data_IF_603671019702
#
_entry.id   IF_603671019702
#
_cell.length_a   1.000
_cell.length_b   1.000
_cell.length_c   1.000
_cell.angle_alpha   90.00
_cell.angle_beta   90.00
_cell.angle_gamma   90.00
#
_symmetry.space_group_name_H-M   'P 1'
#
loop_
_entity.id
_entity.type
_entity.pdbx_description
1 polymer ?
#
# COMPACT_ATOMS: atom_id res chain seq x y z
N UNK A 1 9.99 -2.69 -2.59
CA UNK A 1 10.71 -3.73 -2.33
C UNK A 1 11.40 -4.17 -0.57
N UNK A 2 11.14 -3.14 -0.04
CA UNK A 2 11.47 -3.63 1.26
C UNK A 2 9.82 -4.44 2.02
N UNK A 3 8.72 -3.75 1.78
CA UNK A 3 7.81 -4.17 2.69
C UNK A 3 7.29 -5.71 1.74
N UNK A 4 7.46 -6.25 0.76
CA UNK A 4 7.77 -7.34 0.44
C UNK A 4 8.90 -8.63 1.29
N UNK A 5 10.04 -7.84 1.15
CA UNK A 5 11.07 -8.66 2.75
C UNK A 5 10.44 -9.01 3.95
N UNK A 6 9.90 -7.88 4.23
CA UNK A 6 9.18 -8.17 5.36
C UNK A 6 7.59 -9.39 5.31
N UNK A 7 7.12 -9.32 4.45
CA UNK A 7 6.09 -9.97 3.49
C UNK A 7 6.32 -11.64 3.66
N UNK A 8 7.55 -11.59 2.96
CA UNK A 8 8.32 -13.09 2.44
C UNK A 8 8.83 -13.79 4.32
N UNK A 9 8.82 -13.25 4.72
CA UNK A 9 9.20 -13.31 6.56
C UNK A 9 8.38 -13.52 7.56
N UNK A 10 7.02 -13.36 7.04
CA UNK A 10 5.99 -13.73 7.71
C UNK A 10 5.68 -12.38 8.59
N UNK A 11 5.70 -11.89 7.95
CA UNK A 11 4.85 -10.12 8.55
C UNK A 11 3.35 -10.30 7.25
N UNK A 12 2.40 -9.95 8.33
CA UNK A 12 1.19 -9.75 7.88
C UNK A 12 1.09 -8.03 7.39
N UNK A 13 1.56 -8.01 5.91
CA UNK A 13 1.42 -6.62 5.43
C UNK A 13 0.15 -6.01 4.59
N UNK A 14 -0.50 -5.11 5.15
CA UNK A 14 -1.50 -4.73 4.21
C UNK A 14 -1.28 -3.41 3.45
N UNK A 15 -1.22 -3.80 2.09
CA UNK A 15 -0.79 -2.36 1.35
C UNK A 15 -2.14 -1.27 1.39
N UNK A 16 -1.79 -0.26 1.24
CA UNK A 16 -3.07 0.73 1.21
C UNK A 16 -3.19 1.82 -0.03
N UNK A 17 -3.78 1.37 -1.11
CA UNK A 17 -3.80 2.04 -2.50
C UNK A 17 -4.78 3.13 -2.74
N UNK A 18 -5.02 3.61 -3.68
CA UNK A 18 -5.93 4.92 -4.26
C UNK A 18 -6.92 3.71 -4.31
N UNK A 19 -8.22 4.02 -4.72
CA UNK A 19 -9.29 3.63 -5.24
C UNK A 19 -9.23 3.42 -6.90
N UNK A 20 -9.75 2.47 -7.47
CA UNK A 20 -9.54 2.82 -9.24
C UNK A 20 -8.62 2.22 -9.62
N UNK A 21 -7.34 3.51 -9.31
CA UNK A 21 -5.76 2.99 -9.85
C UNK A 21 -4.90 2.45 -9.45
N UNK A 22 -5.13 2.13 -7.86
CA UNK A 22 -3.95 1.43 -7.22
C UNK A 22 -2.61 2.07 -6.94
N UNK A 23 -1.80 1.48 -6.97
CA UNK A 23 -0.23 1.41 -7.18
C UNK A 23 -0.06 1.97 -8.66
N UNK A 24 0.26 2.67 -8.67
CA UNK A 24 0.75 3.51 -10.28
C UNK A 24 2.32 2.31 -11.05
N UNK A 25 2.36 1.17 -10.06
CA UNK A 25 3.69 0.25 -10.81
C UNK A 25 2.32 -0.65 -11.58
N UNK A 26 1.44 -0.76 -11.11
CA UNK A 26 0.12 -1.95 -12.07
C UNK A 26 0.36 -1.35 -13.14
N UNK A 27 0.13 -0.27 -13.70
CA UNK A 27 0.20 0.55 -15.24
C UNK A 27 1.67 0.46 -16.13
N UNK A 28 2.69 -0.23 -15.30
CA UNK A 28 3.78 -0.52 -16.03
C UNK A 28 3.89 -1.41 -17.18
N UNK A 29 3.00 -2.73 -17.20
CA UNK A 29 2.92 -3.18 -18.51
C UNK A 29 1.60 -4.21 -17.52
N UNK A 30 1.57 -5.18 -18.93
CA UNK A 30 1.10 -6.12 -18.92
C UNK A 30 1.36 -7.98 -18.98
N UNK A 31 2.68 -8.10 -18.60
CA UNK A 31 3.59 -9.14 -18.97
C UNK A 31 2.92 -10.49 -18.13
N UNK A 32 2.36 -10.48 -17.64
CA UNK A 32 2.34 -11.77 -15.78
C UNK A 32 0.46 -11.55 -15.90
N UNK A 33 0.30 -12.44 -16.88
CA UNK A 33 -1.47 -13.10 -17.04
C UNK A 33 -2.42 -11.28 -17.11
N UNK A 34 -1.79 -10.92 -17.58
CA UNK A 34 -2.42 -9.40 -17.55
C UNK A 34 -2.29 -8.08 -16.44
N UNK A 35 -1.17 -8.80 -15.61
CA UNK A 35 -0.73 -7.70 -14.66
C UNK A 35 0.89 -7.12 -14.85
N UNK A 36 1.05 -6.22 -14.29
CA UNK A 36 2.75 -5.61 -14.54
C UNK A 36 3.73 -6.40 -13.52
N UNK A 37 4.56 -7.04 -14.74
CA UNK A 37 5.64 -7.74 -13.51
C UNK A 37 6.53 -6.92 -12.79
N UNK A 38 6.52 -5.72 -12.45
CA UNK A 38 7.10 -4.87 -11.18
C UNK A 38 6.24 -5.05 -9.96
N UNK A 39 5.02 -5.09 -10.16
CA UNK A 39 4.00 -5.06 -9.34
C UNK A 39 3.87 -6.22 -8.90
N UNK A 40 3.67 -7.42 -9.61
CA UNK A 40 3.64 -8.88 -9.12
C UNK A 40 4.71 -9.19 -8.06
N UNK A 41 6.10 -8.61 -8.35
CA UNK A 41 7.60 -9.12 -8.29
C UNK A 41 7.80 -8.41 -6.90
N UNK A 42 7.03 -6.81 -6.66
CA UNK A 42 7.14 -5.93 -5.36
C UNK A 42 6.42 -5.92 -4.65
N UNK A 43 4.57 -6.92 -5.16
CA UNK A 43 3.67 -6.56 -3.77
C UNK A 43 2.82 -8.09 -3.88
N UNK A 44 3.60 -9.25 -4.58
CA UNK A 44 3.18 -10.39 -3.99
C UNK A 44 3.11 -10.49 -2.21
N UNK A 45 2.97 -11.25 -1.61
CA UNK A 45 2.30 -12.02 -0.65
C UNK A 45 1.98 -10.47 0.63
N UNK A 46 1.31 -9.68 -0.28
CA UNK A 46 0.68 -8.84 0.35
C UNK A 46 -0.52 -8.95 0.37
N UNK A 47 -1.35 -8.06 1.39
CA UNK A 47 -3.01 -7.66 1.29
C UNK A 47 -3.14 -6.52 0.80
N UNK A 48 -4.34 -6.27 0.30
CA UNK A 48 -4.62 -4.83 -0.22
C UNK A 48 -6.00 -4.29 0.49
N UNK A 49 -6.16 -2.97 0.39
CA UNK A 49 -6.77 -2.36 0.42
C UNK A 49 -6.80 -0.92 -0.11
N UNK A 50 -7.81 -0.71 -0.83
CA UNK A 50 -8.39 1.02 -1.53
C UNK A 50 -8.77 1.91 -0.74
N UNK A 51 -8.14 2.89 -0.06
CA UNK A 51 -8.69 3.88 0.60
C UNK A 51 -8.57 5.36 0.09
N UNK A 52 -9.39 6.28 0.13
CA UNK A 52 -8.90 7.29 -0.57
C UNK A 52 -8.76 8.32 0.55
N UNK A 53 -7.63 8.84 1.28
CA UNK A 53 -7.33 9.51 2.09
C UNK A 53 -7.26 11.05 2.46
N UNK A 54 -8.07 11.57 1.30
CA UNK A 54 -8.91 12.72 1.09
C UNK A 54 -10.27 12.86 1.81
N UNK A 55 -10.81 11.54 2.09
CA UNK A 55 -12.07 11.47 2.84
C UNK A 55 -11.83 11.53 3.67
N UNK A 56 -13.14 12.28 4.61
CA UNK A 56 -13.13 12.79 6.25
C UNK A 56 -13.05 11.79 6.92
N UNK A 57 -13.82 10.58 6.63
CA UNK A 57 -13.93 9.15 7.16
C UNK A 57 -12.59 8.17 7.14
N UNK A 58 -11.09 8.62 6.57
CA UNK A 58 -10.04 7.92 5.82
C UNK A 58 -9.54 8.05 7.29
N UNK A 59 -9.24 8.97 8.11
CA UNK A 59 -8.64 9.38 9.60
C UNK A 59 -9.36 7.71 10.18
N UNK A 60 -10.33 7.89 10.35
CA UNK A 60 -11.32 6.64 11.25
C UNK A 60 -10.28 5.17 10.81
N UNK A 61 -10.68 4.87 9.24
CA UNK A 61 -9.91 3.94 9.25
C UNK A 61 -8.54 3.53 9.21
N UNK A 62 -7.58 4.30 9.23
CA UNK A 62 -6.36 4.40 9.31
C UNK A 62 -5.82 4.04 10.80
N UNK A 63 -6.73 4.96 12.07
CA UNK A 63 -6.51 4.79 12.92
C UNK A 63 -6.67 3.35 13.29
N UNK A 64 -7.89 2.43 12.90
CA UNK A 64 -8.18 1.37 13.31
C UNK A 64 -7.04 0.54 12.55
N UNK A 65 -6.65 0.51 11.26
CA UNK A 65 -5.47 -0.17 10.92
C UNK A 65 -4.24 0.07 11.80
N UNK A 66 -4.03 1.69 12.40
CA UNK A 66 -2.29 1.67 12.91
C UNK A 66 -2.93 1.53 14.66
N UNK A 67 -3.58 1.00 15.23
CA UNK A 67 -4.18 1.04 16.28
C UNK A 67 -3.52 -0.50 16.79
N UNK A 68 -3.38 -1.53 15.52
CA UNK A 68 -3.02 -2.69 15.98
C UNK A 68 -1.83 -3.09 14.60
N UNK A 69 -0.92 -2.08 14.01
CA UNK A 69 0.12 -2.25 13.36
C UNK A 69 1.40 -1.77 13.98
N UNK A 70 2.39 -2.50 14.31
CA UNK A 70 3.80 -2.42 14.32
C UNK A 70 4.60 -1.82 13.63
N UNK A 71 4.01 -1.35 12.72
CA UNK A 71 5.41 -0.24 11.65
C UNK A 71 4.23 0.02 10.42
N UNK A 72 4.48 1.85 10.30
CA UNK A 72 3.93 1.93 9.23
C UNK A 72 5.07 2.74 8.75
N UNK A 73 5.12 1.90 7.24
CA UNK A 73 6.07 2.17 6.40
C UNK A 73 5.17 2.54 4.88
N UNK A 74 5.94 4.31 4.87
CA UNK A 74 5.62 5.14 3.67
C UNK A 74 6.79 5.57 2.93
N UNK A 75 6.85 5.86 1.53
CA UNK A 75 7.90 6.59 0.61
C UNK A 75 7.25 7.48 0.12
N UNK A 76 6.34 8.32 0.54
CA UNK A 76 6.02 9.83 -0.28
C UNK A 76 7.24 10.79 0.20
N UNK A 77 6.47 12.00 -0.83
CA UNK A 77 6.78 13.40 -0.60
C UNK A 77 6.94 13.85 0.69
N UNK A 78 8.72 14.29 0.76
CA UNK A 78 8.43 15.18 2.40
C UNK A 78 7.27 15.56 2.74
N UNK A 79 6.72 15.58 4.22
CA UNK A 79 5.99 16.23 4.12
C UNK A 79 4.38 16.01 3.94
N UNK A 80 4.05 15.10 3.38
CA UNK A 80 2.95 14.90 2.45
C UNK A 80 2.36 13.85 3.75
N UNK A 81 2.61 12.86 4.25
CA UNK A 81 2.31 12.17 5.42
C UNK A 81 1.05 13.12 6.36
N UNK A 82 2.52 13.90 6.74
CA UNK A 82 2.12 15.09 8.15
C UNK A 82 1.03 16.32 7.28
N UNK A 83 0.64 16.18 6.34
CA UNK A 83 -0.69 16.95 5.40
C UNK A 83 -1.88 16.38 5.83
N UNK A 84 -1.83 14.92 5.94
CA UNK A 84 -3.16 14.42 5.86
C UNK A 84 -3.34 14.21 7.26
N UNK A 85 -2.65 15.07 8.42
CA UNK A 85 -2.93 14.73 10.07
C UNK A 85 -2.04 13.78 10.50
#
# INVERSE_FOLDING_TARGET
FCTRQLADLGARVIKVERPGSGDFARDYDERVNGLASHFVWTNRSKESLTLNVKQDEAGQVLDKLLSTADVLVQNLAPGAAQRMG
#
